data_IF_547750644652
#
_entry.id   IF_547750644652
#
_cell.length_a   1.000
_cell.length_b   1.000
_cell.length_c   1.000
_cell.angle_alpha   90.00
_cell.angle_beta   90.00
_cell.angle_gamma   90.00
#
_symmetry.space_group_name_H-M   'P 1'
#
loop_
_entity.id
_entity.type
_entity.pdbx_description
1 polymer ?
#
# COMPACT_ATOMS: atom_id res chain seq x y z
N UNK A 1 28.73 -7.22 1.67
CA UNK A 1 27.79 -6.31 1.76
C UNK A 1 27.35 -6.11 0.36
N UNK A 2 27.91 -5.39 -0.87
CA UNK A 2 28.27 -4.82 -1.83
C UNK A 2 27.07 -5.87 -2.48
N UNK A 3 27.61 -7.11 -2.80
CA UNK A 3 27.13 -8.36 -3.64
C UNK A 3 25.78 -8.09 -3.59
N UNK A 4 24.86 -8.17 -2.61
CA UNK A 4 23.50 -7.97 -2.00
C UNK A 4 22.90 -6.89 -2.30
N UNK A 5 23.18 -5.43 -2.73
CA UNK A 5 22.72 -4.60 -3.22
C UNK A 5 22.66 -4.78 -4.39
N UNK A 6 23.91 -5.36 -5.35
CA UNK A 6 23.72 -5.62 -7.22
C UNK A 6 22.39 -6.41 -7.13
N UNK A 7 22.48 -7.09 -6.66
CA UNK A 7 21.32 -8.57 -6.69
C UNK A 7 19.72 -7.89 -6.94
N UNK A 8 19.83 -6.97 -5.56
CA UNK A 8 18.27 -6.30 -5.44
C UNK A 8 18.04 -5.08 -6.76
N UNK A 9 19.48 -4.44 -7.11
CA UNK A 9 19.56 -3.35 -7.71
C UNK A 9 18.83 -3.79 -9.38
N UNK A 10 19.41 -5.46 -9.88
CA UNK A 10 19.05 -6.39 -10.62
C UNK A 10 17.77 -6.44 -10.81
N UNK A 11 17.47 -6.88 -9.89
CA UNK A 11 15.76 -7.36 -9.06
C UNK A 11 15.18 -6.31 -9.79
N UNK A 12 15.01 -4.95 -9.52
CA UNK A 12 14.69 -3.65 -9.44
C UNK A 12 14.10 -3.63 -10.86
N UNK A 13 15.64 -3.75 -11.16
CA UNK A 13 15.68 -3.42 -13.10
C UNK A 13 14.64 -4.57 -14.09
N UNK A 14 15.15 -5.46 -13.72
CA UNK A 14 14.74 -6.80 -14.31
C UNK A 14 12.92 -7.10 -14.06
N UNK A 15 12.67 -6.30 -13.16
CA UNK A 15 11.26 -6.66 -12.73
C UNK A 15 10.14 -5.64 -13.80
N UNK A 16 10.93 -4.42 -13.85
CA UNK A 16 10.29 -3.58 -14.57
C UNK A 16 10.30 -4.31 -16.16
N UNK A 17 9.86 -5.15 -16.35
CA UNK A 17 9.04 -5.60 -17.20
C UNK A 17 7.71 -5.21 -17.49
N UNK A 18 7.25 -4.12 -18.04
CA UNK A 18 6.02 -3.62 -18.50
C UNK A 18 5.11 -4.94 -18.30
N UNK A 19 4.34 -4.90 -16.95
CA UNK A 19 3.73 -5.57 -16.57
C UNK A 19 2.85 -6.47 -17.61
N UNK A 20 2.87 -7.51 -17.46
CA UNK A 20 2.05 -8.64 -19.12
C UNK A 20 0.73 -7.84 -19.05
N UNK A 21 0.54 -7.61 -20.17
CA UNK A 21 -0.71 -6.18 -20.18
C UNK A 21 -1.83 -6.26 -19.43
N UNK A 22 -1.67 -5.17 -18.73
CA UNK A 22 -2.72 -4.64 -17.81
C UNK A 22 -3.99 -5.27 -17.99
N UNK A 23 -4.76 -5.93 -16.82
CA UNK A 23 -6.41 -7.03 -17.01
C UNK A 23 -6.92 -5.86 -18.12
N UNK A 24 -7.72 -6.96 -18.67
CA UNK A 24 -8.60 -5.73 -19.61
C UNK A 24 -10.02 -4.86 -18.74
N UNK A 25 -9.79 -3.54 -18.41
CA UNK A 25 -10.66 -2.67 -17.41
C UNK A 25 -12.31 -3.64 -17.87
N UNK A 26 -12.93 -3.33 -16.96
CA UNK A 26 -14.25 -3.22 -16.78
C UNK A 26 -15.06 -2.19 -16.93
N UNK A 27 -16.26 -1.63 -17.88
CA UNK A 27 -16.98 -0.89 -17.99
C UNK A 27 -17.07 0.57 -16.41
N UNK A 28 -17.45 -0.67 -15.18
CA UNK A 28 -17.16 0.76 -14.39
C UNK A 28 -15.60 0.76 -13.71
N UNK A 29 -14.23 -0.20 -13.73
CA UNK A 29 -13.22 -0.10 -13.24
C UNK A 29 -12.71 1.28 -14.38
N UNK A 30 -12.92 1.35 -15.66
CA UNK A 30 -12.51 2.41 -16.59
C UNK A 30 -13.15 4.13 -16.17
N UNK A 31 -14.69 3.68 -15.46
CA UNK A 31 -15.23 4.79 -14.67
C UNK A 31 -14.59 5.28 -13.41
N UNK A 32 -13.80 4.30 -12.88
CA UNK A 32 -13.43 4.47 -11.58
C UNK A 32 -11.85 5.36 -11.90
N UNK A 33 -11.28 4.61 -12.76
CA UNK A 33 -9.68 5.06 -13.54
C UNK A 33 -9.71 6.32 -13.75
N UNK A 34 -10.86 7.13 -14.52
CA UNK A 34 -10.86 8.56 -15.18
C UNK A 34 -10.76 9.26 -13.63
N UNK A 35 -11.63 8.91 -12.61
CA UNK A 35 -11.70 9.56 -11.37
C UNK A 35 -10.07 9.87 -10.71
N UNK A 36 -9.01 9.14 -10.96
CA UNK A 36 -7.77 8.88 -10.52
C UNK A 36 -7.47 10.56 -10.88
N UNK A 37 -7.56 11.21 -11.89
CA UNK A 37 -7.63 11.95 -12.83
C UNK A 37 -8.33 13.48 -12.18
N UNK A 38 -7.49 13.97 -10.88
CA UNK A 38 -7.55 16.06 -10.89
C UNK A 38 -6.16 16.15 -11.11
N UNK A 39 -6.23 17.13 -12.60
CA UNK A 39 -4.94 17.94 -12.73
C UNK A 39 -4.03 16.74 -12.61
N UNK A 40 -3.36 15.84 -13.14
CA UNK A 40 -2.02 14.98 -13.21
C UNK A 40 -0.68 16.10 -13.34
N UNK A 41 -0.31 16.40 -11.33
CA UNK A 41 1.12 16.97 -11.92
C UNK A 41 1.93 15.76 -12.45
N UNK A 42 2.28 16.41 -14.10
CA UNK A 42 2.90 15.43 -14.60
C UNK A 42 4.41 15.60 -14.21
N UNK A 43 4.82 14.34 -13.40
CA UNK A 43 6.46 13.61 -12.75
C UNK A 43 7.09 14.06 -13.79
N UNK A 44 7.61 15.31 -13.89
CA UNK A 44 8.99 14.83 -15.17
C UNK A 44 9.51 13.26 -14.90
N UNK A 45 9.50 12.70 -16.52
CA UNK A 45 10.48 11.71 -16.34
C UNK A 45 12.19 12.24 -16.23
N UNK A 46 12.70 11.99 -15.01
CA UNK A 46 13.56 12.22 -14.39
C UNK A 46 14.70 11.28 -15.30
N UNK A 47 16.00 11.08 -16.24
CA UNK A 47 16.90 10.39 -16.78
C UNK A 47 16.71 9.18 -15.90
N UNK A 48 16.77 7.98 -16.56
CA UNK A 48 16.49 6.52 -15.76
C UNK A 48 17.70 6.28 -14.85
N UNK A 49 19.01 7.10 -15.31
CA UNK A 49 20.66 6.90 -15.09
C UNK A 49 20.55 7.47 -13.89
N UNK A 50 20.33 8.80 -13.72
CA UNK A 50 20.13 9.34 -12.46
C UNK A 50 19.15 9.23 -11.34
N UNK A 51 18.10 8.96 -11.24
CA UNK A 51 17.41 7.82 -10.67
C UNK A 51 17.51 6.47 -10.18
N UNK A 52 18.76 6.12 -11.24
CA UNK A 52 19.37 4.61 -10.87
C UNK A 52 20.45 4.81 -9.39
N UNK A 53 21.53 5.85 -10.18
CA UNK A 53 22.38 6.00 -9.41
C UNK A 53 22.21 6.69 -7.60
N UNK A 54 21.20 7.63 -7.74
CA UNK A 54 20.20 8.18 -6.30
C UNK A 54 19.84 7.27 -5.31
N UNK A 55 19.01 6.13 -6.24
CA UNK A 55 18.54 5.04 -5.33
C UNK A 55 19.77 4.31 -5.45
N UNK A 56 20.61 4.47 -5.92
CA UNK A 56 21.73 3.42 -4.82
C UNK A 56 22.28 3.70 -3.93
N UNK A 57 22.44 5.14 -3.96
CA UNK A 57 23.07 5.64 -2.75
C UNK A 57 22.56 5.52 -1.48
N UNK A 58 20.63 5.92 -1.91
CA UNK A 58 19.97 6.06 -0.58
C UNK A 58 19.71 4.38 0.01
N UNK A 59 19.70 3.45 -1.02
CA UNK A 59 19.28 2.09 -0.40
C UNK A 59 20.70 1.84 0.19
N UNK A 60 22.16 1.98 0.67
CA UNK A 60 23.39 1.63 1.04
C UNK A 60 23.04 2.56 2.08
N UNK A 61 21.85 3.23 2.75
CA UNK A 61 21.77 3.64 4.07
C UNK A 61 21.06 3.01 5.23
N UNK A 62 21.46 3.11 6.57
CA UNK A 62 20.36 2.07 7.65
C UNK A 62 18.53 1.94 7.17
N UNK A 63 18.26 1.24 7.77
CA UNK A 63 16.78 1.54 7.84
C UNK A 63 16.03 2.50 8.63
N UNK A 64 15.54 3.56 8.28
CA UNK A 64 14.89 4.12 9.60
C UNK A 64 14.27 3.58 10.36
N UNK A 65 13.85 2.66 9.98
CA UNK A 65 12.47 1.98 11.02
C UNK A 65 11.25 2.21 10.69
N UNK A 66 11.15 3.68 10.18
CA UNK A 66 10.48 4.60 10.04
C UNK A 66 9.95 5.23 9.20
N UNK A 67 8.82 6.03 8.58
CA UNK A 67 8.62 6.97 7.00
C UNK A 67 9.13 8.31 8.07
N UNK A 68 9.54 9.34 6.93
CA UNK A 68 9.57 10.80 7.44
C UNK A 68 8.15 11.30 7.73
N UNK A 69 7.10 10.93 7.49
CA UNK A 69 5.55 11.80 7.10
C UNK A 69 5.05 11.08 9.24
N UNK A 70 6.13 10.30 10.04
CA UNK A 70 5.99 9.66 11.34
C UNK A 70 6.64 10.78 11.97
N UNK A 71 7.84 11.18 12.01
CA UNK A 71 8.40 12.14 12.50
C UNK A 71 7.84 13.72 12.17
N UNK A 72 7.62 13.77 11.15
CA UNK A 72 6.31 15.16 11.33
C UNK A 72 5.46 15.15 12.16
N UNK A 73 4.94 14.04 13.07
CA UNK A 73 3.85 14.82 14.12
C UNK A 73 4.67 14.35 15.59
N UNK A 74 6.13 13.92 15.38
CA UNK A 74 6.66 13.99 16.12
C UNK A 74 7.60 15.75 16.40
N UNK A 75 8.09 16.37 15.65
CA UNK A 75 8.31 17.50 15.36
C UNK A 75 7.43 18.45 15.94
N UNK A 76 6.18 18.32 15.42
CA UNK A 76 4.69 18.62 16.29
C UNK A 76 4.73 19.26 17.42
N UNK A 77 4.62 17.86 17.98
CA UNK A 77 4.45 17.65 19.32
C UNK A 77 6.12 18.08 20.37
N UNK A 78 6.68 17.91 19.65
CA UNK A 78 7.96 18.50 20.94
C UNK A 78 8.62 19.87 19.68
N UNK A 79 7.90 20.29 19.20
CA UNK A 79 8.03 22.12 18.23
C UNK A 79 8.69 22.78 19.64
N UNK A 80 8.47 23.04 20.81
CA UNK A 80 9.18 23.74 21.50
C UNK A 80 10.31 23.35 21.75
N UNK A 81 11.23 22.22 21.44
CA UNK A 81 12.66 21.70 21.70
C UNK A 81 13.05 21.42 20.57
N UNK A 82 12.54 21.22 19.19
CA UNK A 82 13.13 20.75 18.06
C UNK A 82 12.94 22.27 17.11
N UNK A 83 12.48 23.08 17.26
CA UNK A 83 11.64 24.10 16.50
C UNK A 83 11.74 25.52 16.89
N UNK A 84 12.00 26.43 15.64
CA UNK A 84 11.76 27.96 16.34
C UNK A 84 10.47 28.26 16.78
N UNK A 85 9.65 29.27 17.08
CA UNK A 85 8.48 29.57 16.85
C UNK A 85 7.32 29.89 15.84
N UNK A 86 8.62 30.61 14.66
CA UNK A 86 8.12 30.70 12.95
C UNK A 86 7.97 29.27 12.37
N UNK A 87 9.20 28.71 12.68
CA UNK A 87 9.13 27.12 12.18
C UNK A 87 7.95 26.09 12.68
N UNK A 88 7.64 26.24 14.42
CA UNK A 88 6.63 25.48 14.51
C UNK A 88 5.39 26.14 13.81
N UNK A 89 4.77 27.28 13.80
CA UNK A 89 3.59 28.19 13.19
C UNK A 89 3.20 27.62 11.92
N UNK A 90 4.95 27.91 11.17
CA UNK A 90 5.05 27.09 9.69
C UNK A 90 4.33 25.79 9.72
N UNK A 91 4.62 24.71 10.45
CA UNK A 91 4.19 23.23 10.32
C UNK A 91 3.35 23.13 10.73
N UNK A 92 2.39 24.31 11.76
CA UNK A 92 0.54 23.52 11.84
C UNK A 92 0.12 24.15 10.32
N UNK A 93 0.62 24.99 10.07
CA UNK A 93 0.03 25.63 8.57
C UNK A 93 0.43 24.31 7.26
N UNK A 94 1.08 23.65 7.26
CA UNK A 94 1.54 22.77 6.25
C UNK A 94 0.65 21.81 6.71
N UNK A 95 0.77 20.91 7.89
CA UNK A 95 -0.36 20.18 8.49
C UNK A 95 -1.77 20.70 8.04
N UNK A 96 -2.09 21.77 8.41
CA UNK A 96 -3.61 22.43 7.86
C UNK A 96 -4.15 22.21 6.43
N UNK A 97 -2.99 22.73 5.85
CA UNK A 97 -2.76 22.36 4.32
C UNK A 97 -2.92 21.09 3.55
N UNK A 98 -2.17 20.22 4.02
CA UNK A 98 -2.03 19.23 3.24
C UNK A 98 -2.46 17.81 3.90
N UNK A 99 -2.79 17.80 5.23
CA UNK A 99 -3.80 17.00 6.04
C UNK A 99 -5.07 16.65 5.07
N UNK A 100 -6.08 17.11 4.58
CA UNK A 100 -7.37 17.02 3.71
C UNK A 100 -7.40 16.05 2.96
N UNK A 101 -6.15 16.11 2.01
CA UNK A 101 -5.69 15.91 0.76
C UNK A 101 -5.14 14.41 1.07
N UNK A 102 -3.91 14.33 2.26
CA UNK A 102 -3.90 12.96 2.32
C UNK A 102 -4.55 12.13 2.67
N UNK A 103 -5.94 12.56 3.70
CA UNK A 103 -6.87 11.53 4.21
C UNK A 103 -7.87 11.71 2.76
N UNK A 104 -8.14 12.13 1.98
CA UNK A 104 -9.12 12.08 0.70
C UNK A 104 -8.22 10.62 0.16
N UNK A 105 -7.05 10.78 -0.14
CA UNK A 105 -6.47 9.78 -0.84
C UNK A 105 -6.29 8.39 0.17
N UNK A 106 -6.65 8.32 1.50
CA UNK A 106 -6.37 7.20 2.12
C UNK A 106 -7.69 6.54 2.32
N UNK A 107 -8.82 7.42 1.77
CA UNK A 107 -9.92 6.52 2.22
C UNK A 107 -10.54 6.24 1.01
N UNK A 108 -10.10 6.50 0.08
CA UNK A 108 -10.52 6.66 -1.23
C UNK A 108 -9.47 4.99 -1.75
N UNK A 109 -8.33 5.24 -1.72
CA UNK A 109 -7.78 3.56 -1.69
C UNK A 109 -8.09 2.77 -0.75
N UNK A 110 -8.50 3.11 0.75
CA UNK A 110 -8.96 2.16 1.33
C UNK A 110 -11.01 1.57 0.89
N UNK A 111 -11.85 2.57 0.23
CA UNK A 111 -12.29 2.31 -0.19
C UNK A 111 -12.13 1.03 -1.25
N UNK A 112 -11.49 1.22 -2.23
CA UNK A 112 -10.88 0.39 -3.21
C UNK A 112 -10.17 -0.78 -2.72
N UNK A 113 -9.76 -0.78 -1.18
CA UNK A 113 -9.58 -2.24 -0.58
C UNK A 113 -10.85 -2.84 -0.53
N UNK A 114 -12.10 -2.55 0.30
CA UNK A 114 -13.16 -2.57 0.51
C UNK A 114 -13.84 -3.62 -0.86
N UNK A 115 -13.56 -2.84 -2.11
CA UNK A 115 -14.32 -3.63 -3.07
C UNK A 115 -13.59 -4.83 -3.69
N UNK A 116 -11.95 -4.53 -3.51
CA UNK A 116 -11.26 -5.83 -3.93
C UNK A 116 -11.66 -7.06 -3.00
N UNK A 117 -11.80 -6.48 -1.82
CA UNK A 117 -12.22 -7.59 -1.04
C UNK A 117 -14.01 -8.29 -1.03
N UNK A 118 -15.02 -7.32 -1.81
CA UNK A 118 -16.08 -7.85 -2.32
C UNK A 118 -16.08 -8.94 -2.98
N UNK A 119 -15.50 -8.25 -4.37
CA UNK A 119 -14.44 -9.36 -5.22
C UNK A 119 -13.84 -10.78 -5.23
N UNK A 120 -12.92 -10.63 -3.80
CA UNK A 120 -12.72 -11.61 -3.63
C UNK A 120 -13.22 -11.98 -2.93
N UNK A 121 -14.37 -11.76 -1.89
CA UNK A 121 -15.23 -13.11 -1.71
C UNK A 121 -16.11 -13.63 -2.38
N UNK A 122 -16.64 -12.53 -3.17
CA UNK A 122 -16.55 -13.67 -4.48
C UNK A 122 -16.36 -14.69 -5.09
N UNK A 123 -15.26 -13.81 -5.56
CA UNK A 123 -14.38 -14.98 -6.27
C UNK A 123 -14.58 -16.37 -5.31
N UNK A 124 -13.91 -16.24 -3.78
CA UNK A 124 -13.49 -17.41 -2.82
C UNK A 124 -14.98 -18.55 -3.17
N UNK A 125 -16.47 -17.90 -2.92
CA UNK A 125 -17.38 -18.84 -3.15
C UNK A 125 -17.51 -19.37 -4.14
N UNK A 126 -17.00 -18.84 -5.32
CA UNK A 126 -17.81 -19.30 -6.65
C UNK A 126 -17.26 -20.69 -7.27
N UNK A 127 -18.20 -21.75 -8.38
CA UNK A 127 -17.66 -22.45 -8.56
C UNK A 127 -16.55 -22.79 -9.36
N UNK A 128 -15.71 -23.80 -9.43
CA UNK A 128 -14.93 -24.11 -10.81
C UNK A 128 -15.41 -23.74 -12.46
N UNK A 129 -14.61 -23.36 -12.92
CA UNK A 129 -14.74 -22.74 -14.54
C UNK A 129 -14.68 -21.37 -14.61
N UNK A 130 -15.77 -21.02 -15.63
CA UNK A 130 -15.42 -19.68 -16.42
C UNK A 130 -15.52 -18.29 -15.41
N UNK A 131 -17.08 -18.72 -14.24
CA UNK A 131 -17.33 -17.72 -13.25
C UNK A 131 -15.96 -17.31 -12.92
N UNK A 132 -15.19 -18.15 -11.78
CA UNK A 132 -13.87 -18.00 -11.28
C UNK A 132 -13.20 -17.59 -11.74
N UNK A 133 -12.71 -17.48 -13.07
CA UNK A 133 -12.06 -17.08 -14.17
C UNK A 133 -12.63 -15.64 -14.33
N UNK A 134 -13.83 -15.38 -14.34
CA UNK A 134 -13.73 -14.08 -14.81
C UNK A 134 -13.68 -12.80 -12.98
N UNK A 135 -14.24 -13.40 -12.48
CA UNK A 135 -13.97 -12.52 -10.79
C UNK A 135 -12.40 -12.08 -10.69
N UNK A 136 -11.51 -13.81 -11.10
CA UNK A 136 -10.33 -13.79 -11.11
C UNK A 136 -9.64 -12.25 -11.52
N UNK A 137 -10.37 -12.28 -12.90
CA UNK A 137 -9.53 -10.92 -13.34
C UNK A 137 -10.25 -9.84 -13.33
N UNK A 138 -11.53 -9.66 -12.63
CA UNK A 138 -12.17 -8.58 -12.27
C UNK A 138 -10.93 -8.29 -10.75
N UNK A 139 -10.86 -9.25 -10.09
CA UNK A 139 -9.69 -9.04 -8.54
C UNK A 139 -8.63 -8.12 -9.27
N UNK A 140 -8.47 -8.80 -9.86
CA UNK A 140 -7.17 -7.89 -10.44
C UNK A 140 -6.69 -6.65 -11.05
N UNK A 141 -7.83 -6.37 -11.74
CA UNK A 141 -8.33 -5.21 -12.34
C UNK A 141 -8.70 -3.91 -10.73
N UNK A 142 -9.59 -4.78 -10.04
CA UNK A 142 -9.39 -3.75 -8.69
C UNK A 142 -8.13 -3.58 -7.74
N UNK A 143 -7.32 -4.21 -7.56
CA UNK A 143 -5.99 -4.64 -7.04
C UNK A 143 -5.04 -3.56 -7.92
N UNK A 144 -4.81 -3.20 -9.71
CA UNK A 144 -4.30 -2.27 -9.99
C UNK A 144 -4.56 -1.29 -9.70
N UNK A 145 -6.54 -0.67 -9.93
CA UNK A 145 -6.76 0.46 -9.34
C UNK A 145 -6.36 0.93 -8.10
N UNK A 146 -6.09 0.02 -7.19
CA UNK A 146 -5.70 0.06 -5.69
C UNK A 146 -4.83 0.39 -5.52
N UNK A 147 -3.69 0.14 -6.29
CA UNK A 147 -1.86 0.07 -6.23
C UNK A 147 -2.03 1.63 -7.23
N UNK A 148 -2.77 1.88 -8.28
CA UNK A 148 -2.52 3.74 -8.33
C UNK A 148 -3.13 4.38 -7.71
N UNK A 149 -4.10 4.05 -7.19
CA UNK A 149 -4.09 5.11 -6.14
C UNK A 149 -3.24 4.98 -4.91
N UNK A 150 -2.96 4.04 -4.29
CA UNK A 150 -2.11 4.04 -2.88
C UNK A 150 -0.42 4.62 -3.62
N UNK A 151 -0.32 5.09 -5.42
CA UNK A 151 1.12 5.56 -5.84
C UNK A 151 0.38 6.86 -5.55
N UNK A 152 -0.36 7.64 -5.89
CA UNK A 152 -1.42 8.85 -6.04
C UNK A 152 -0.89 9.33 -4.31
N UNK A 153 -1.62 8.66 -3.48
CA UNK A 153 -0.84 8.50 -1.88
C UNK A 153 0.13 8.89 -1.40
N UNK A 154 1.22 8.36 -1.93
CA UNK A 154 2.58 8.05 -1.48
C UNK A 154 2.92 9.48 -2.02
N UNK A 155 3.04 10.37 -3.42
CA UNK A 155 3.89 10.40 -3.67
C UNK A 155 2.93 12.50 -3.13
N UNK A 156 1.42 12.44 -3.12
CA UNK A 156 1.44 13.25 -2.12
C UNK A 156 1.59 13.64 -0.41
N UNK A 157 2.00 12.27 -0.19
CA UNK A 157 2.92 12.44 1.15
C UNK A 157 4.37 13.04 1.06
N UNK A 158 4.68 12.42 -0.18
CA UNK A 158 6.29 13.03 -0.36
C UNK A 158 6.54 14.72 -0.53
N UNK A 159 5.42 15.13 -1.30
CA UNK A 159 5.18 16.51 -1.51
C UNK A 159 5.15 17.19 0.24
N UNK A 160 3.90 16.48 0.86
CA UNK A 160 4.42 17.10 2.80
C UNK A 160 5.24 17.00 3.15
N UNK A 161 6.12 15.76 2.92
CA UNK A 161 7.26 15.33 3.18
C UNK A 161 8.05 16.64 3.47
N UNK A 162 8.71 16.94 1.63
CA UNK A 162 9.22 17.76 1.21
C UNK A 162 8.99 19.37 1.77
N UNK A 163 7.96 19.58 1.96
CA UNK A 163 7.70 21.00 2.35
C UNK A 163 7.72 21.15 3.66
N UNK A 164 7.35 19.90 4.51
CA UNK A 164 8.00 20.02 6.37
C UNK A 164 9.62 20.16 5.90
N UNK A 165 10.54 19.14 5.02
CA UNK A 165 11.64 19.45 5.24
C UNK A 165 12.81 20.47 4.92
N UNK A 166 12.01 21.59 4.12
CA UNK A 166 12.57 22.76 3.45
C UNK A 166 12.38 23.83 4.70
N UNK A 167 11.24 23.52 5.71
CA UNK A 167 11.31 23.93 6.97
C UNK A 167 12.22 24.50 7.99
N UNK A 168 13.24 22.98 8.06
CA UNK A 168 14.47 22.61 8.64
C UNK A 168 15.50 23.22 8.00
N UNK A 169 16.04 23.96 9.39
CA UNK A 169 18.03 24.33 8.72
C UNK A 169 18.59 23.41 8.69
N UNK A 170 19.84 23.46 8.02
CA UNK A 170 20.72 22.36 7.77
C UNK A 170 20.83 21.66 9.06
N UNK A 171 21.52 22.29 9.96
CA UNK A 171 21.55 22.09 11.31
C UNK A 171 20.41 20.41 12.03
N UNK A 172 19.22 21.00 11.71
CA UNK A 172 18.58 20.28 12.11
C UNK A 172 18.49 18.77 11.63
N UNK A 173 18.43 19.88 9.82
CA UNK A 173 17.87 18.17 8.91
C UNK A 173 19.52 17.48 8.86
N UNK A 174 20.19 17.76 9.35
CA UNK A 174 21.78 16.95 9.70
C UNK A 174 21.27 15.77 10.53
N UNK A 175 20.66 16.76 12.50
CA UNK A 175 20.54 16.11 13.29
C UNK A 175 19.50 15.06 13.15
N UNK A 176 18.22 15.04 11.86
CA UNK A 176 17.17 14.11 11.92
C UNK A 176 17.91 12.92 10.89
N UNK A 177 18.42 13.17 9.98
CA UNK A 177 18.82 11.80 8.98
C UNK A 177 20.18 11.08 10.05
N UNK A 178 20.86 11.86 11.06
CA UNK A 178 22.02 11.17 11.93
C UNK A 178 21.12 10.21 13.09
N UNK A 179 19.70 10.36 12.86
CA UNK A 179 19.26 9.93 13.89
C UNK A 179 18.92 10.22 15.24
N UNK A 180 19.39 11.44 15.62
CA UNK A 180 19.80 12.20 16.88
C UNK A 180 18.28 12.50 17.72
N UNK A 181 16.86 12.54 16.80
CA UNK A 181 15.90 12.61 16.84
C UNK A 181 14.96 12.13 17.27
N UNK A 182 15.53 10.19 16.98
CA UNK A 182 14.76 8.96 17.12
C UNK A 182 13.59 8.70 18.26
N UNK A 183 14.39 9.57 19.47
CA UNK A 183 13.44 9.54 20.32
C UNK A 183 12.24 10.51 20.53
N UNK A 184 12.18 11.52 19.17
CA UNK A 184 11.20 12.33 19.35
C UNK A 184 9.91 11.67 18.12
N UNK A 185 10.71 10.61 17.48
CA UNK A 185 9.32 9.89 16.39
C UNK A 185 8.67 9.47 17.39
N UNK A 186 7.26 9.27 16.48
CA UNK A 186 6.11 8.01 16.61
C UNK A 186 6.48 6.73 16.84
N UNK A 187 7.56 5.50 17.33
CA UNK A 187 7.59 4.83 16.69
C UNK A 187 6.17 4.22 16.70
N UNK A 188 6.08 3.35 15.29
CA UNK A 188 5.58 2.75 15.09
C UNK A 188 5.63 1.06 15.48
N UNK A 189 4.91 0.70 16.36
CA UNK A 189 4.57 -0.30 17.75
C UNK A 189 4.08 -1.08 16.31
N UNK A 190 4.26 -1.44 15.71
CA UNK A 190 3.77 -2.39 14.21
C UNK A 190 3.32 -3.61 14.48
N UNK A 191 1.63 -3.79 14.12
CA UNK A 191 1.02 -4.84 14.43
C UNK A 191 2.78 -5.92 12.98
N UNK A 192 2.81 -6.81 13.88
CA UNK A 192 3.72 -7.76 12.56
C UNK A 192 2.69 -8.38 11.64
N UNK A 193 3.31 -8.17 10.79
CA UNK A 193 2.56 -8.98 9.13
C UNK A 193 2.37 -10.48 9.25
N UNK A 194 1.92 -10.90 10.37
CA UNK A 194 1.54 -12.43 11.03
C UNK A 194 0.67 -12.92 9.46
N UNK A 195 0.81 -14.50 9.29
CA UNK A 195 -0.71 -14.87 8.26
C UNK A 195 -1.85 -14.73 9.17
N UNK A 196 -2.42 -13.68 8.75
CA UNK A 196 -3.69 -13.15 9.07
C UNK A 196 -5.30 -14.17 8.22
N UNK A 197 -4.39 -14.65 7.28
CA UNK A 197 -5.29 -15.53 6.23
C UNK A 197 -6.94 -16.21 6.80
N UNK A 198 -6.21 -17.44 7.92
CA UNK A 198 -7.27 -18.17 8.65
C UNK A 198 -8.55 -17.57 9.92
N UNK A 199 -7.57 -16.52 10.34
CA UNK A 199 -8.10 -15.43 11.38
C UNK A 199 -9.37 -14.72 10.39
N UNK A 200 -8.98 -14.10 9.08
CA UNK A 200 -9.60 -13.34 8.67
C UNK A 200 -11.18 -14.23 8.16
N UNK A 201 -10.80 -15.47 7.74
CA UNK A 201 -11.51 -16.42 6.95
C UNK A 201 -12.45 -16.66 8.07
N UNK A 202 -12.19 -17.46 9.51
CA UNK A 202 -13.02 -18.14 10.71
C UNK A 202 -13.60 -17.01 11.43
N UNK A 203 -13.06 -15.37 10.97
CA UNK A 203 -14.09 -14.17 11.85
C UNK A 203 -15.30 -13.89 10.55
N UNK A 204 -14.83 -13.99 9.31
CA UNK A 204 -16.03 -13.85 8.19
C UNK A 204 -16.98 -14.67 8.17
N UNK A 205 -16.56 -16.72 8.27
CA UNK A 205 -17.59 -17.42 7.89
C UNK A 205 -17.64 -18.44 8.64
N UNK A 206 -17.21 -17.94 10.04
CA UNK A 206 -17.26 -18.96 11.43
C UNK A 206 -16.10 -20.34 11.15
N UNK A 207 -16.48 -21.36 12.15
CA UNK A 207 -15.26 -22.21 11.87
C UNK A 207 -15.60 -23.18 10.92
N UNK A 208 -14.55 -23.72 10.21
CA UNK A 208 -14.80 -24.74 8.73
C UNK A 208 -15.49 -25.72 9.64
N UNK A 209 -16.13 -26.43 8.65
CA UNK A 209 -17.19 -27.64 8.29
C UNK A 209 -15.90 -28.60 8.26
N UNK A 210 -14.52 -29.02 8.09
CA UNK A 210 -13.72 -29.62 7.40
C UNK A 210 -12.75 -28.70 7.81
N UNK A 211 -12.32 -29.80 9.25
CA UNK A 211 -11.01 -28.56 9.68
C UNK A 211 -9.71 -29.15 9.48
N UNK A 212 -9.72 -30.12 9.19
CA UNK A 212 -8.44 -31.16 8.58
C UNK A 212 -8.00 -30.90 7.27
N UNK A 213 -8.87 -30.60 6.24
CA UNK A 213 -8.32 -30.03 5.44
C UNK A 213 -8.59 -28.62 5.30
N UNK A 214 -9.17 -27.74 6.02
CA UNK A 214 -8.93 -26.41 5.91
C UNK A 214 -7.22 -26.09 6.50
N UNK A 215 -7.06 -27.24 7.70
CA UNK A 215 -5.82 -26.86 8.45
C UNK A 215 -4.56 -27.09 7.30
N UNK A 216 -5.04 -28.05 7.01
CA UNK A 216 -3.91 -29.05 5.34
C UNK A 216 -3.65 -27.89 4.49
N UNK A 217 -4.45 -27.15 3.85
CA UNK A 217 -4.40 -25.67 2.74
C UNK A 217 -3.57 -25.15 3.51
N UNK A 218 -4.43 -24.39 4.67
CA UNK A 218 -3.54 -23.39 5.38
C UNK A 218 -1.86 -23.76 5.83
N UNK A 219 -1.57 -24.75 5.99
CA UNK A 219 0.05 -25.10 5.72
C UNK A 219 0.70 -24.77 4.66
N UNK A 220 -0.05 -25.65 3.80
CA UNK A 220 0.93 -24.84 2.50
C UNK A 220 0.57 -23.31 2.01
N UNK A 221 -0.59 -23.09 2.36
CA UNK A 221 -0.13 -21.52 2.25
C UNK A 221 0.43 -20.85 2.71
N UNK A 222 0.98 -20.93 4.16
CA UNK A 222 1.86 -20.75 5.35
C UNK A 222 3.10 -20.90 4.64
N UNK A 223 3.94 -21.82 3.64
CA UNK A 223 5.25 -22.44 2.60
C UNK A 223 4.35 -20.97 2.08
N UNK A 224 3.67 -21.21 1.04
CA UNK A 224 4.17 -20.35 -0.03
C UNK A 224 4.05 -18.82 0.32
N UNK A 225 3.45 -18.30 0.65
CA UNK A 225 3.35 -16.56 1.54
C UNK A 225 4.75 -16.33 1.30
N UNK A 226 5.63 -17.20 2.22
CA UNK A 226 7.42 -16.75 2.67
C UNK A 226 7.51 -15.71 1.40
N UNK A 227 8.18 -16.00 0.64
CA UNK A 227 8.95 -15.61 -0.21
C UNK A 227 7.93 -14.42 -0.56
N UNK A 228 6.77 -14.54 -0.89
CA UNK A 228 5.79 -13.40 -1.48
C UNK A 228 6.17 -12.74 0.26
N UNK A 229 6.07 -12.56 0.72
CA UNK A 229 6.25 -12.00 2.24
C UNK A 229 7.73 -10.95 2.35
N UNK A 230 8.46 -11.47 1.76
CA UNK A 230 9.95 -11.72 2.12
C UNK A 230 10.22 -10.50 1.05
N UNK A 231 9.79 -10.69 0.13
CA UNK A 231 9.54 -9.95 -1.07
C UNK A 231 9.02 -8.16 -1.06
N UNK A 232 7.52 -8.13 -0.11
CA UNK A 232 6.74 -7.35 0.11
C UNK A 232 7.97 -5.99 0.94
N UNK A 233 8.55 -7.04 2.45
CA UNK A 233 9.53 -6.36 3.10
C UNK A 233 10.85 -6.08 2.44
N UNK A 234 11.14 -6.27 2.10
CA UNK A 234 12.13 -5.79 1.55
C UNK A 234 11.95 -4.63 0.38
N UNK A 235 10.73 -4.49 -0.33
CA UNK A 235 10.52 -3.88 -1.22
C UNK A 235 10.21 -2.36 0.10
N UNK A 236 9.08 -3.04 1.02
CA UNK A 236 8.85 -1.61 2.24
C UNK A 236 9.93 -1.11 3.02
N UNK A 237 11.13 -1.68 2.80
CA UNK A 237 12.74 -1.69 3.56
C UNK A 237 13.13 -0.11 2.27
N UNK A 238 13.13 -0.97 1.28
CA UNK A 238 13.25 0.16 0.85
C UNK A 238 12.83 1.29 0.33
N UNK A 239 11.53 1.43 0.31
CA UNK A 239 10.53 2.63 0.37
C UNK A 239 10.52 3.10 1.43
N UNK A 240 11.02 2.86 2.80
CA UNK A 240 11.48 3.74 3.74
C UNK A 240 12.47 4.42 3.53
N UNK A 241 13.32 3.73 3.49
CA UNK A 241 14.89 4.44 2.94
C UNK A 241 14.71 5.71 2.06
N UNK A 242 14.25 5.61 0.95
CA UNK A 242 13.88 6.41 0.24
C UNK A 242 13.12 7.57 1.12
N UNK A 243 11.99 7.59 1.30
CA UNK A 243 11.16 8.61 2.05
C UNK A 243 12.10 9.05 3.29
N UNK A 244 13.02 8.46 4.06
CA UNK A 244 13.85 9.29 4.80
C UNK A 244 14.96 9.84 4.19
N UNK A 245 15.41 9.55 3.20
CA UNK A 245 16.61 10.29 2.51
C UNK A 245 16.09 11.57 1.55
N UNK A 246 15.47 12.34 2.58
CA UNK A 246 15.23 13.78 1.98
C UNK A 246 16.07 14.61 1.49
N UNK A 247 17.52 14.42 2.18
CA UNK A 247 18.53 15.09 0.95
C UNK A 247 19.19 14.99 -0.96
N UNK A 248 18.35 13.40 -0.79
CA UNK A 248 18.60 12.51 -1.54
C UNK A 248 17.79 11.95 -2.75
N UNK A 249 16.19 12.01 -2.41
CA UNK A 249 15.34 11.53 -3.04
C UNK A 249 14.46 12.58 -4.01
N UNK A 250 13.72 12.34 -4.82
CA UNK A 250 13.18 13.10 -5.99
C UNK A 250 12.03 12.48 -6.26
N UNK A 251 11.28 13.05 -6.39
CA UNK A 251 9.60 12.38 -7.16
C UNK A 251 9.54 11.21 -8.29
N UNK A 252 10.31 11.27 -8.99
CA UNK A 252 10.45 10.09 -9.78
C UNK A 252 11.34 8.90 -8.87
N UNK A 253 12.15 9.16 -7.88
CA UNK A 253 12.63 7.81 -7.27
C UNK A 253 11.66 7.12 -6.36
N UNK A 254 10.94 8.13 -5.88
CA UNK A 254 9.50 8.09 -4.78
C UNK A 254 8.77 6.97 -5.88
N UNK A 255 8.33 7.65 -7.00
CA UNK A 255 7.41 6.78 -8.08
C UNK A 255 7.88 5.25 -8.24
N UNK A 256 9.26 5.32 -8.95
CA UNK A 256 9.85 4.22 -9.38
C UNK A 256 9.83 2.88 -7.94
N UNK A 257 10.09 3.17 -7.03
CA UNK A 257 10.37 2.25 -5.63
C UNK A 257 8.61 2.38 -4.85
N UNK A 258 7.87 3.07 -5.63
CA UNK A 258 6.32 2.90 -5.31
C UNK A 258 6.07 1.82 -5.70
N UNK A 259 6.34 1.43 -7.23
CA UNK A 259 6.01 1.17 -7.97
C UNK A 259 5.95 -0.28 -7.62
N UNK A 260 7.54 -0.26 -7.34
CA UNK A 260 8.20 -1.71 -7.27
C UNK A 260 7.43 -2.04 -5.69
N UNK A 261 7.46 -1.21 -4.92
CA UNK A 261 6.59 -1.84 -3.52
C UNK A 261 5.12 -2.26 -4.20
N UNK A 262 4.27 -2.00 -4.68
CA UNK A 262 3.01 -1.94 -5.13
C UNK A 262 2.58 -3.33 -6.05
N UNK A 263 3.99 -3.58 -6.72
CA UNK A 263 4.12 -4.75 -7.63
C UNK A 263 4.36 -6.42 -6.54
N UNK A 264 4.88 -5.71 -5.76
CA UNK A 264 5.19 -7.00 -4.55
C UNK A 264 4.12 -6.79 -3.73
N UNK A 265 3.24 -5.58 -3.60
CA UNK A 265 2.20 -6.25 -2.64
C UNK A 265 0.99 -6.57 -3.31
N UNK A 266 0.89 -6.37 -4.81
CA UNK A 266 -0.22 -6.90 -5.27
C UNK A 266 0.15 -7.92 -5.45
N UNK A 267 1.59 -8.62 -5.89
CA UNK A 267 1.53 -10.46 -5.99
C UNK A 267 1.12 -11.30 -4.80
N UNK A 268 1.37 -10.30 -3.64
CA UNK A 268 0.90 -11.35 -2.05
C UNK A 268 -0.41 -11.57 -2.19
N UNK A 269 -1.13 -10.10 -2.44
CA UNK A 269 -2.69 -10.18 -1.37
C UNK A 269 -3.83 -10.99 -3.15
N UNK A 270 -2.90 -10.93 -4.40
CA UNK A 270 -3.67 -11.40 -5.31
C UNK A 270 -3.19 -13.25 -4.89
N UNK A 271 -1.82 -13.40 -4.36
CA UNK A 271 -2.23 -14.88 -4.23
C UNK A 271 -2.45 -15.13 -2.90
N UNK A 272 -2.84 -13.87 -1.77
CA UNK A 272 -3.70 -14.36 -0.90
C UNK A 272 -5.58 -14.73 -1.30
N UNK A 273 -5.63 -13.96 -1.73
CA UNK A 273 -6.97 -14.11 -2.81
C UNK A 273 -7.31 -16.06 -3.07
N UNK A 274 -6.16 -15.79 -3.84
CA UNK A 274 -6.43 -17.42 -4.32
C UNK A 274 -5.88 -18.59 -3.02
N UNK A 275 -4.99 -18.19 -2.13
CA UNK A 275 -5.23 -18.93 -1.20
C UNK A 275 -6.45 -19.22 -0.51
N UNK A 276 -7.06 -17.92 -0.19
CA UNK A 276 -8.32 -17.68 0.73
C UNK A 276 -9.48 -18.71 -0.20
N UNK A 277 -9.93 -18.17 -1.41
CA UNK A 277 -10.47 -18.93 -2.23
C UNK A 277 -10.07 -21.01 -2.34
N UNK A 278 -9.12 -21.49 -1.84
CA UNK A 278 -8.97 -22.69 -1.81
C UNK A 278 -8.96 -23.17 -0.18
N UNK A 279 -8.81 -22.26 0.77
CA UNK A 279 -9.34 -22.52 2.04
C UNK A 279 -10.13 -22.56 2.23
N UNK A 280 -11.46 -21.71 1.48
CA UNK A 280 -12.89 -21.32 1.64
C UNK A 280 -13.66 -23.00 0.92
N UNK A 281 -12.89 -23.32 0.07
CA UNK A 281 -13.58 -24.37 -0.98
C UNK A 281 -13.50 -25.65 -0.26
N UNK A 282 -11.74 -25.93 0.35
CA UNK A 282 -12.02 -27.00 1.16
C UNK A 282 -12.49 -27.01 2.43
N UNK A 283 -12.65 -25.93 2.97
CA UNK A 283 -13.18 -26.33 3.97
C UNK A 283 -14.69 -26.04 4.59
N UNK A 284 -15.73 -25.33 3.81
CA UNK A 284 -17.25 -25.26 4.23
C UNK A 284 -17.81 -26.21 2.87
N UNK A 285 -18.67 -26.31 3.40
CA UNK A 285 -20.48 -27.14 2.49
C UNK A 285 -20.72 -26.05 1.89
N UNK A 286 -21.00 -24.86 2.14
CA UNK A 286 -21.49 -24.02 1.01
C UNK A 286 -20.85 -22.95 1.38
N UNK A 287 -19.51 -22.88 0.42
CA UNK A 287 -18.88 -21.75 0.48
C UNK A 287 -19.51 -20.21 -0.54
N UNK A 288 -20.44 -20.84 -1.34
CA UNK A 288 -21.29 -19.34 -2.03
C UNK A 288 -22.28 -18.73 -1.08
N UNK A 289 -22.93 -19.22 -0.25
CA UNK A 289 -23.65 -18.57 0.98
C UNK A 289 -22.77 -17.66 1.91
N UNK A 290 -21.91 -18.55 2.31
CA UNK A 290 -21.28 -18.49 3.01
C UNK A 290 -20.40 -16.55 2.90
N UNK A 291 -19.72 -16.60 1.66
CA UNK A 291 -19.05 -15.87 0.73
C UNK A 291 -20.02 -14.49 0.51
N UNK A 292 -21.62 -15.12 0.22
CA UNK A 292 -21.86 -13.84 -0.15
C UNK A 292 -22.18 -12.77 0.99
N UNK A 293 -22.18 -13.11 2.11
CA UNK A 293 -23.00 -12.39 3.29
C UNK A 293 -21.24 -11.59 3.70
N UNK A 294 -20.20 -12.21 3.35
CA UNK A 294 -18.78 -11.94 3.89
C UNK A 294 -18.56 -10.82 2.97
N UNK A 295 -19.31 -10.34 1.79
CA UNK A 295 -18.73 -9.87 0.55
C UNK A 295 -19.65 -8.41 1.28
N UNK A 296 -21.16 -8.52 1.56
CA UNK A 296 -21.69 -7.36 1.73
C UNK A 296 -21.15 -6.93 2.43
N UNK A 297 -20.88 -7.42 3.80
CA UNK A 297 -20.25 -6.27 5.11
C UNK A 297 -18.76 -5.75 4.77
N UNK A 298 -17.89 -6.51 3.71
CA UNK A 298 -16.70 -6.02 3.08
C UNK A 298 -16.98 -4.64 2.70
N UNK A 299 -18.08 -4.41 1.60
CA UNK A 299 -18.20 -3.38 0.91
C UNK A 299 -19.29 -2.42 1.84
N UNK A 300 -19.86 -2.45 2.82
CA UNK A 300 -20.59 -1.92 3.91
C UNK A 300 -19.63 -1.17 4.71
N UNK A 301 -18.26 -1.96 5.22
CA UNK A 301 -17.19 -0.94 5.75
C UNK A 301 -16.80 0.10 4.66
N UNK A 302 -16.75 0.34 3.55
CA UNK A 302 -16.28 1.57 2.93
C UNK A 302 -17.71 2.70 3.34
N UNK A 303 -18.76 2.41 3.15
CA UNK A 303 -19.67 3.21 3.63
C UNK A 303 -19.47 3.86 5.01
N UNK A 304 -19.41 2.96 6.14
CA UNK A 304 -19.32 2.95 7.50
C UNK A 304 -18.18 3.90 7.67
N UNK A 305 -16.81 3.67 7.32
CA UNK A 305 -15.58 4.51 7.90
C UNK A 305 -14.94 5.54 6.56
N UNK A 306 -15.25 5.02 5.72
CA UNK A 306 -15.05 6.01 4.35
C UNK A 306 -15.36 7.20 3.79
N UNK A 307 -16.75 6.71 3.83
CA UNK A 307 -17.70 7.93 3.21
C UNK A 307 -17.51 9.40 3.33
N UNK A 308 -16.79 9.83 4.27
CA UNK A 308 -16.27 11.09 4.69
C UNK A 308 -15.47 11.67 3.33
N UNK A 309 -14.03 10.88 3.30
CA UNK A 309 -13.11 11.23 2.43
C UNK A 309 -13.39 10.51 0.79
N UNK A 310 -14.52 9.44 0.74
CA UNK A 310 -14.79 9.13 -0.40
C UNK A 310 -15.90 8.92 -1.05
N UNK A 311 -17.02 10.32 -0.62
CA UNK A 311 -17.75 9.24 -0.82
C UNK A 311 -18.45 10.03 -2.42
N UNK A 312 -17.43 10.26 -3.35
CA UNK A 312 -17.41 10.55 -4.65
C UNK A 312 -17.24 9.00 -5.28
N UNK A 313 -16.30 8.66 -4.73
CA UNK A 313 -15.87 7.45 -5.51
C UNK A 313 -16.52 6.10 -5.21
N UNK A 314 -17.34 6.30 -3.61
CA UNK A 314 -19.02 5.58 -3.65
C UNK A 314 -20.05 5.24 -4.26
N UNK A 315 -20.68 6.34 -4.78
CA UNK A 315 -21.38 6.82 -5.64
C UNK A 315 -21.05 6.53 -6.84
N UNK A 316 -19.82 6.41 -7.19
CA UNK A 316 -19.62 5.92 -9.07
C UNK A 316 -19.47 4.57 -8.48
N UNK A 317 -19.41 4.01 -8.14
CA UNK A 317 -19.01 2.12 -7.61
C UNK A 317 -20.63 1.38 -7.25
N UNK A 318 -21.59 2.44 -6.56
CA UNK A 318 -22.72 1.92 -6.60
C UNK A 318 -24.03 2.37 -7.85
N UNK A 319 -23.60 3.41 -8.69
CA UNK A 319 -24.09 3.67 -9.73
C UNK A 319 -24.42 3.06 -11.05
N UNK A 320 -24.50 1.31 -10.16
CA UNK A 320 -25.11 0.47 -11.04
C UNK A 320 -26.70 -0.42 -11.23
#
# INVERSE_FOLDING_TARGET
MARNALLLLVAILCHSQPSAGAAPRTPLQTQVEARLTPAAVEIPAAPEKEVAAATETVLQRPDPGTFFSRYIFGLKRHSQALLTPEQAARLEAVIAERSPIGQRWHDERNTLRCRFNEVMWHYAGAPEGEAAAALRTELAGWMDLRMAWTLREHLAAHDFDREVWTLLVADQQRHLLAGDWQRYAKLDTGHARGNATAKVITRALGPPDHPEAFAEALAAWETERLPLHQRLADAEAAARRVGFAMDRNSAAVIRSLTETANAAYAALYLAEADATRRLVRVGYDDPEAKCRQAAKDAWAEAKERFQAGASELISVIESR
#
